data_IF_352798891642
#
_entry.id   IF_352798891642
#
_cell.length_a   1.000
_cell.length_b   1.000
_cell.length_c   1.000
_cell.angle_alpha   90.00
_cell.angle_beta   90.00
_cell.angle_gamma   90.00
#
_symmetry.space_group_name_H-M   'P 1'
#
loop_
_entity.id
_entity.type
_entity.pdbx_description
1 polymer ?
#
# COMPACT_ATOMS: atom_id res chain seq x y z
N UNK A 1 18.09 5.54 26.26
CA UNK A 1 16.81 5.27 26.72
C UNK A 1 15.53 6.05 25.13
N UNK A 2 16.25 6.83 24.68
CA UNK A 2 15.65 7.50 23.40
C UNK A 2 15.27 7.03 22.14
N UNK A 3 16.35 6.33 21.68
CA UNK A 3 15.97 5.29 20.48
C UNK A 3 15.65 4.16 20.62
N UNK A 4 14.97 3.76 21.25
CA UNK A 4 14.28 2.67 21.84
C UNK A 4 12.85 3.12 21.67
N UNK A 5 12.24 4.36 22.12
CA UNK A 5 10.92 4.77 21.91
C UNK A 5 10.40 5.57 20.60
N UNK A 6 11.49 5.58 19.73
CA UNK A 6 11.53 6.11 18.21
C UNK A 6 11.50 5.16 17.52
N UNK A 7 11.72 4.08 17.39
CA UNK A 7 11.60 2.72 16.98
C UNK A 7 10.17 2.35 17.57
N UNK A 8 10.06 2.51 18.87
CA UNK A 8 8.85 1.54 18.65
C UNK A 8 7.55 2.35 18.32
N UNK A 9 7.63 3.75 18.22
CA UNK A 9 6.27 4.66 17.49
C UNK A 9 6.19 4.36 16.36
N UNK A 10 7.69 4.34 15.33
CA UNK A 10 7.50 3.81 14.02
C UNK A 10 6.88 2.64 14.06
N UNK A 11 6.96 1.50 14.89
CA UNK A 11 6.25 0.39 14.59
C UNK A 11 5.03 0.35 14.82
N UNK A 12 4.74 1.22 16.29
CA UNK A 12 3.35 1.30 16.22
C UNK A 12 2.67 1.73 15.14
N UNK A 13 3.48 2.86 14.71
CA UNK A 13 2.39 3.36 13.68
C UNK A 13 2.27 2.62 12.43
N UNK A 14 2.89 1.80 12.12
CA UNK A 14 2.68 0.57 10.60
C UNK A 14 2.18 0.12 10.96
N UNK A 15 1.77 -0.41 12.58
CA UNK A 15 0.31 -1.52 12.84
C UNK A 15 -0.94 -1.04 12.73
N UNK A 16 -1.06 -0.11 13.12
CA UNK A 16 -1.80 0.66 12.77
C UNK A 16 -1.98 0.80 11.80
N UNK A 17 -1.60 1.31 11.06
CA UNK A 17 -1.39 1.36 9.34
C UNK A 17 -2.19 -0.40 8.58
N UNK A 18 -1.43 -1.67 9.06
CA UNK A 18 -2.13 -2.41 8.56
C UNK A 18 -3.14 -2.93 9.15
N UNK A 19 -3.55 -2.54 10.48
CA UNK A 19 -4.71 -3.11 11.59
C UNK A 19 -5.91 -2.18 10.18
N UNK A 20 -5.73 -1.01 10.46
CA UNK A 20 -6.89 0.09 9.73
C UNK A 20 -6.89 -0.32 8.50
N UNK A 21 -6.09 -0.66 7.36
CA UNK A 21 -6.24 -1.10 5.75
C UNK A 21 -7.20 -2.32 5.92
N UNK A 22 -6.94 -2.96 6.85
CA UNK A 22 -7.38 -4.51 6.83
C UNK A 22 -8.75 -4.67 7.43
N UNK A 23 -9.11 -3.98 8.48
CA UNK A 23 -10.29 -3.29 9.12
C UNK A 23 -11.32 -2.54 8.40
N UNK A 24 -10.85 -1.40 7.73
CA UNK A 24 -11.75 -0.33 7.30
C UNK A 24 -11.52 -0.74 5.71
N UNK A 25 -10.94 -1.73 5.07
CA UNK A 25 -11.10 -2.04 3.68
C UNK A 25 -12.46 -1.79 2.83
N UNK A 26 -12.84 -1.36 1.71
CA UNK A 26 -13.96 -1.42 1.19
C UNK A 26 -13.77 -2.38 -0.08
N UNK A 27 -13.84 -3.24 -0.40
CA UNK A 27 -14.60 -4.09 -1.64
C UNK A 27 -16.04 -4.21 -1.90
N UNK A 28 -15.88 -3.76 -3.34
CA UNK A 28 -17.39 -3.74 -4.54
C UNK A 28 -17.08 -4.86 -5.50
N UNK A 29 -17.59 -5.81 -5.65
CA UNK A 29 -17.45 -6.48 -6.98
C UNK A 29 -19.02 -6.11 -8.17
N UNK A 30 -18.68 -5.43 -8.88
CA UNK A 30 -19.78 -4.99 -9.98
C UNK A 30 -19.69 -5.54 -11.47
N UNK A 31 -20.33 -5.87 -12.00
CA UNK A 31 -20.63 -5.72 -13.90
C UNK A 31 -20.88 -4.71 -14.44
N UNK A 32 -19.69 -4.24 -15.20
CA UNK A 32 -20.22 -3.13 -15.82
C UNK A 32 -20.28 -3.11 -17.11
N UNK A 33 -20.96 -2.03 -17.97
CA UNK A 33 -21.06 -2.29 -19.64
C UNK A 33 -20.21 -1.03 -19.62
N UNK A 34 -19.75 -0.68 -20.91
CA UNK A 34 -19.35 0.91 -21.64
C UNK A 34 -20.46 2.17 -21.20
N UNK A 35 -19.74 2.51 -20.71
CA UNK A 35 -20.63 3.94 -20.55
C UNK A 35 -21.48 4.08 -19.19
N UNK A 36 -21.70 2.77 -18.42
CA UNK A 36 -22.11 2.52 -16.68
C UNK A 36 -21.33 3.18 -15.68
N UNK A 37 -21.31 3.66 -14.56
CA UNK A 37 -20.93 3.95 -13.61
C UNK A 37 -20.76 3.19 -12.58
N UNK A 38 -19.92 3.55 -11.80
CA UNK A 38 -20.11 2.83 -10.00
C UNK A 38 -19.00 3.76 -9.13
N UNK A 39 -19.19 3.56 -8.11
CA UNK A 39 -19.29 4.19 -6.81
C UNK A 39 -18.57 3.22 -6.06
N UNK A 40 -17.36 4.07 -5.38
CA UNK A 40 -16.87 3.15 -4.20
C UNK A 40 -15.87 3.94 -3.37
N UNK A 41 -16.09 4.17 -1.92
CA UNK A 41 -15.18 5.36 -0.76
C UNK A 41 -15.43 6.61 -1.08
N UNK A 42 -16.55 6.98 -2.03
CA UNK A 42 -17.01 8.41 -2.83
C UNK A 42 -16.17 9.19 -4.06
N UNK A 43 -15.41 7.80 -4.29
CA UNK A 43 -14.89 7.59 -5.68
C UNK A 43 -16.13 7.47 -7.23
N UNK A 44 -16.16 8.17 -7.95
CA UNK A 44 -17.21 7.94 -9.10
C UNK A 44 -16.23 7.22 -10.36
N UNK A 45 -16.72 6.04 -10.73
CA UNK A 45 -15.35 5.47 -11.85
C UNK A 45 -16.81 4.93 -13.11
N UNK A 46 -16.24 6.10 -14.16
CA UNK A 46 -17.16 5.85 -15.32
C UNK A 46 -16.05 5.03 -16.59
N UNK A 47 -16.78 3.63 -16.37
CA UNK A 47 -16.42 2.44 -17.26
C UNK A 47 -16.35 3.16 -18.91
N UNK A 48 -14.95 3.70 -19.61
CA UNK A 48 -15.31 3.70 -21.07
C UNK A 48 -16.04 2.63 -21.97
N UNK A 49 -14.84 0.97 -21.52
CA UNK A 49 -15.00 -0.05 -22.54
C UNK A 49 -13.55 -0.70 -22.26
N UNK A 50 -13.31 -1.60 -23.36
CA UNK A 50 -12.12 -2.29 -23.62
C UNK A 50 -11.16 -1.78 -24.86
N UNK A 51 -10.08 -2.69 -24.94
CA UNK A 51 -9.47 -2.59 -25.85
C UNK A 51 -8.52 -3.53 -26.10
N UNK A 52 -8.49 -4.44 -27.11
CA UNK A 52 -7.76 -5.27 -27.11
C UNK A 52 -6.55 -4.79 -27.88
N UNK A 53 -5.59 -5.21 -27.05
CA UNK A 53 -3.58 -5.15 -27.51
C UNK A 53 -2.70 -5.73 -27.61
N UNK A 54 -1.91 -6.47 -28.12
CA UNK A 54 -1.06 -7.24 -28.75
C UNK A 54 0.59 -6.76 -28.22
N UNK A 55 1.03 -7.42 -27.42
CA UNK A 55 2.39 -7.29 -27.14
C UNK A 55 2.78 -8.31 -28.11
N UNK A 56 4.75 -8.18 -27.32
CA UNK A 56 5.77 -8.80 -27.96
C UNK A 56 5.28 -10.34 -27.62
N UNK A 57 5.10 -11.28 -26.99
CA UNK A 57 4.86 -12.24 -26.50
C UNK A 57 3.50 -12.86 -25.94
N UNK A 58 2.76 -11.39 -25.56
CA UNK A 58 1.17 -11.50 -24.52
C UNK A 58 0.21 -11.05 -25.38
N UNK A 59 -1.04 -11.20 -25.44
CA UNK A 59 -2.39 -10.40 -25.64
C UNK A 59 -3.05 -10.33 -24.18
N UNK A 60 -3.17 -8.46 -24.50
CA UNK A 60 -3.97 -7.66 -23.44
C UNK A 60 -5.39 -7.24 -23.63
N UNK A 61 -6.21 -7.07 -22.81
CA UNK A 61 -7.56 -6.14 -22.59
C UNK A 61 -6.88 -5.36 -22.26
N UNK A 62 -7.24 -3.62 -22.51
CA UNK A 62 -7.02 -2.71 -21.21
C UNK A 62 -8.13 -2.18 -20.71
N UNK A 63 -8.74 -1.83 -19.73
CA UNK A 63 -10.13 -1.59 -19.67
C UNK A 63 -9.66 0.20 -19.52
N UNK A 64 -10.92 0.94 -19.70
CA UNK A 64 -10.74 2.63 -19.34
C UNK A 64 -11.61 2.98 -18.48
N UNK A 65 -11.00 3.62 -17.07
CA UNK A 65 -11.53 4.08 -16.26
C UNK A 65 -11.34 5.68 -16.05
N UNK A 66 -12.48 6.67 -15.71
CA UNK A 66 -12.50 7.74 -15.85
C UNK A 66 -12.46 8.16 -14.24
N UNK A 67 -12.03 8.27 -13.73
CA UNK A 67 -12.16 8.56 -11.86
C UNK A 67 -12.74 10.05 -11.77
N UNK A 68 -13.52 10.32 -10.78
CA UNK A 68 -13.75 11.31 -10.38
C UNK A 68 -14.01 11.05 -8.73
N UNK A 69 -13.83 12.65 -8.54
CA UNK A 69 -14.38 12.16 -6.65
C UNK A 69 -15.10 14.06 -6.34
N UNK A 70 -16.25 13.97 -6.05
CA UNK A 70 -17.19 14.87 -5.59
C UNK A 70 -17.45 15.54 -7.32
N UNK A 71 -17.80 15.17 -7.99
CA UNK A 71 -17.71 15.73 -9.36
C UNK A 71 -16.67 16.00 -10.23
N UNK A 72 -15.58 16.20 -9.34
CA UNK A 72 -14.45 16.53 -10.29
C UNK A 72 -13.08 15.50 -10.62
N UNK A 73 -13.09 16.06 -12.58
CA UNK A 73 -12.37 14.75 -12.67
C UNK A 73 -10.34 14.42 -11.52
N UNK A 74 -9.98 13.29 -11.29
CA UNK A 74 -8.90 12.56 -10.56
C UNK A 74 -7.93 12.39 -11.56
N UNK A 75 -8.37 11.40 -12.18
CA UNK A 75 -7.07 10.53 -12.88
C UNK A 75 -8.30 9.85 -14.02
N UNK A 76 -7.04 9.13 -14.65
CA UNK A 76 -8.00 7.99 -15.41
C UNK A 76 -6.85 6.68 -15.30
N UNK A 77 -7.86 5.37 -15.22
CA UNK A 77 -6.96 4.24 -14.70
C UNK A 77 -7.11 3.11 -16.01
N UNK A 78 -6.28 2.60 -15.79
CA UNK A 78 -6.36 1.14 -17.23
C UNK A 78 -6.15 0.26 -16.00
N UNK A 79 -6.55 -0.49 -15.90
CA UNK A 79 -6.57 -1.99 -15.24
C UNK A 79 -6.36 -2.42 -16.55
N UNK A 80 -5.89 -4.20 -16.68
CA UNK A 80 -5.38 -4.51 -17.88
C UNK A 80 -5.33 -5.82 -17.13
N UNK A 81 -5.71 -7.18 -18.27
CA UNK A 81 -6.11 -8.85 -18.43
C UNK A 81 -4.57 -9.01 -19.29
N UNK A 82 -3.54 -9.55 -18.98
CA UNK A 82 -2.91 -10.03 -20.11
C UNK A 82 -2.52 -11.59 -19.71
N UNK A 83 -2.77 -12.00 -21.38
CA UNK A 83 -2.69 -13.70 -21.75
C UNK A 83 -1.44 -13.41 -22.43
N UNK A 84 -0.19 -14.56 -21.37
CA UNK A 84 0.95 -14.64 -22.39
C UNK A 84 1.04 -16.10 -23.00
N UNK A 85 1.54 -15.76 -23.82
CA UNK A 85 1.70 -17.29 -25.24
C UNK A 85 2.58 -18.17 -24.65
N UNK A 86 3.86 -18.01 -23.75
CA UNK A 86 4.45 -19.24 -23.24
C UNK A 86 4.79 -19.09 -22.40
N UNK A 87 4.56 -20.25 -20.87
CA UNK A 87 3.44 -20.83 -21.01
C UNK A 87 2.10 -19.88 -21.33
N UNK A 88 1.19 -20.35 -21.18
CA UNK A 88 -0.33 -19.23 -21.24
C UNK A 88 -0.19 -18.91 -19.99
N UNK A 89 -0.36 -17.69 -19.41
CA UNK A 89 -0.73 -17.74 -18.21
C UNK A 89 -1.48 -15.92 -18.03
N UNK A 90 -2.79 -16.21 -17.53
CA UNK A 90 -3.50 -14.56 -17.37
C UNK A 90 -2.88 -14.39 -16.06
N UNK A 91 -2.38 -13.18 -16.29
CA UNK A 91 -2.35 -12.00 -15.61
C UNK A 91 -3.30 -10.78 -15.46
N UNK A 92 -3.48 -10.49 -14.04
CA UNK A 92 -4.59 -9.32 -14.43
C UNK A 92 -3.79 -7.63 -13.61
N UNK A 93 -3.46 -6.86 -14.06
CA UNK A 93 -2.41 -5.49 -13.99
C UNK A 93 -3.68 -4.69 -13.19
N UNK A 94 -3.49 -4.12 -11.95
CA UNK A 94 -4.78 -3.22 -11.40
C UNK A 94 -4.25 -1.96 -11.95
N UNK A 95 -5.16 -1.16 -12.08
CA UNK A 95 -5.29 0.33 -12.28
C UNK A 95 -5.12 0.61 -10.65
N UNK A 96 -3.77 1.65 -10.02
CA UNK A 96 -4.26 1.58 -8.64
C UNK A 96 -3.98 3.62 -9.07
N UNK A 97 -4.66 4.30 -8.09
CA UNK A 97 -4.91 5.59 -7.84
C UNK A 97 -4.36 5.85 -6.57
N UNK A 98 -3.38 6.04 -5.66
CA UNK A 98 -2.17 6.52 -4.96
C UNK A 98 -3.01 7.60 -3.95
N UNK A 99 -3.58 7.78 -3.42
CA UNK A 99 -4.41 9.14 -2.43
C UNK A 99 -3.90 9.16 -0.78
N UNK A 100 -3.72 10.13 -0.82
CA UNK A 100 -3.41 10.61 0.97
C UNK A 100 -4.12 9.86 1.77
N UNK A 101 -5.22 9.72 1.43
CA UNK A 101 -6.76 9.18 2.32
C UNK A 101 -6.87 7.82 2.10
N UNK A 102 -5.93 7.03 0.73
CA UNK A 102 -6.10 6.10 0.84
C UNK A 102 -5.90 5.41 -0.99
N UNK A 103 -5.38 3.90 -1.04
CA UNK A 103 -5.51 3.81 -2.36
C UNK A 103 -6.91 3.28 -2.78
N UNK A 104 -7.18 3.44 -3.98
CA UNK A 104 -7.85 2.79 -4.94
C UNK A 104 -7.70 2.16 -5.96
N UNK A 105 -7.99 1.02 -5.89
CA UNK A 105 -7.63 -0.58 -7.00
C UNK A 105 -8.44 -0.94 -7.71
N UNK A 106 -8.14 -1.28 -8.87
CA UNK A 106 -9.63 -1.78 -9.87
C UNK A 106 -8.82 -3.00 -10.29
N UNK A 107 -9.75 -4.13 -10.60
CA UNK A 107 -9.09 -5.54 -11.35
C UNK A 107 -9.71 -5.53 -11.54
N UNK A 108 -9.62 -5.91 -12.86
CA UNK A 108 -10.09 -6.60 -14.34
C UNK A 108 -10.55 -8.09 -14.10
N UNK A 109 -11.86 -8.51 -14.22
CA UNK A 109 -12.03 -10.02 -14.19
C UNK A 109 -12.27 -10.15 -15.54
N UNK A 110 -13.65 -11.13 -15.75
CA UNK A 110 -14.00 -12.05 -16.60
C UNK A 110 -15.29 -11.16 -17.35
N UNK A 111 -15.72 -11.24 -18.47
CA UNK A 111 -16.73 -10.72 -19.66
C UNK A 111 -17.67 -11.78 -19.53
N UNK A 112 -19.11 -11.14 -18.99
CA UNK A 112 -20.02 -12.20 -19.09
C UNK A 112 -20.95 -12.28 -20.18
N UNK A 113 -21.57 -13.24 -20.36
CA UNK A 113 -21.97 -13.67 -21.59
C UNK A 113 -23.19 -12.37 -22.09
N UNK A 114 -23.38 -11.41 -20.71
CA UNK A 114 -24.57 -10.42 -21.03
C UNK A 114 -23.60 -8.65 -21.40
N UNK A 115 -22.26 -8.95 -21.68
CA UNK A 115 -21.60 -8.14 -22.47
C UNK A 115 -20.81 -6.96 -21.39
N UNK A 116 -21.10 -7.26 -19.94
CA UNK A 116 -20.84 -6.71 -18.87
C UNK A 116 -19.60 -7.63 -18.36
N UNK A 117 -18.83 -6.42 -17.97
CA UNK A 117 -17.66 -7.01 -17.58
C UNK A 117 -17.60 -6.80 -16.27
N UNK A 118 -17.15 -7.85 -15.39
CA UNK A 118 -16.88 -8.12 -13.54
C UNK A 118 -15.92 -7.56 -13.84
N UNK A 119 -15.82 -6.44 -12.50
CA UNK A 119 -14.70 -5.71 -11.71
C UNK A 119 -14.44 -5.69 -10.52
N UNK A 120 -13.50 -5.82 -9.73
CA UNK A 120 -13.20 -5.94 -8.64
C UNK A 120 -12.41 -4.57 -7.90
N UNK A 121 -13.20 -3.59 -7.32
CA UNK A 121 -12.69 -2.35 -6.52
C UNK A 121 -13.02 -2.10 -5.23
N UNK A 122 -11.79 -2.07 -4.82
CA UNK A 122 -10.58 -2.25 -3.62
C UNK A 122 -10.75 -0.51 -3.37
N UNK A 123 -10.87 0.23 -1.95
CA UNK A 123 -10.34 0.89 -1.66
C UNK A 123 -9.73 0.55 -0.33
N UNK A 124 -8.66 0.84 0.09
CA UNK A 124 -7.46 0.56 1.17
C UNK A 124 -6.92 2.11 1.83
N UNK A 125 -7.47 2.06 2.88
CA UNK A 125 -7.52 3.55 3.64
C UNK A 125 -6.27 2.80 4.32
N UNK A 126 -5.42 4.18 5.07
CA UNK A 126 -4.23 4.14 5.69
C UNK A 126 -2.89 3.92 5.35
N UNK A 127 -3.03 2.90 3.94
CA UNK A 127 -1.59 2.50 3.51
C UNK A 127 -0.93 3.16 3.64
N UNK A 128 -0.77 4.53 3.42
CA UNK A 128 0.56 5.53 3.87
C UNK A 128 0.73 5.56 5.27
N UNK A 129 0.15 5.42 6.32
CA UNK A 129 0.75 5.36 7.66
C UNK A 129 1.97 3.91 7.77
N UNK A 130 1.54 2.82 6.55
CA UNK A 130 2.43 2.07 6.69
C UNK A 130 3.93 1.83 6.29
N UNK A 131 3.77 3.08 5.11
CA UNK A 131 5.14 3.62 4.61
C UNK A 131 5.47 4.49 5.30
N UNK A 132 4.85 5.46 6.38
CA UNK A 132 5.41 6.15 7.27
C UNK A 132 5.67 6.09 8.36
N UNK A 133 5.52 4.75 8.53
CA UNK A 133 6.08 4.09 10.10
C UNK A 133 7.17 3.55 9.33
N UNK A 134 7.31 2.60 8.33
CA UNK A 134 8.45 2.17 7.74
C UNK A 134 9.98 3.39 7.65
N UNK A 135 9.61 4.58 7.39
CA UNK A 135 10.39 5.48 7.05
C UNK A 135 10.97 5.59 8.27
N UNK A 136 9.73 6.07 9.30
CA UNK A 136 10.06 6.78 10.88
C UNK A 136 10.86 5.67 11.55
N UNK A 137 11.09 4.12 11.50
CA UNK A 137 11.64 3.17 11.91
C UNK A 137 12.98 3.34 10.71
N UNK A 138 13.27 3.42 9.87
CA UNK A 138 14.68 3.30 9.01
C UNK A 138 15.14 4.99 9.52
N UNK A 139 14.52 5.93 9.51
CA UNK A 139 15.66 7.41 10.07
C UNK A 139 15.79 6.57 11.67
N UNK A 140 15.25 6.44 12.51
CA UNK A 140 15.22 5.63 14.03
C UNK A 140 16.54 4.99 13.91
N UNK A 141 16.77 4.12 12.89
CA UNK A 141 18.14 2.99 12.89
C UNK A 141 19.39 3.54 12.48
N UNK A 142 19.00 4.64 11.43
CA UNK A 142 20.06 5.41 10.90
C UNK A 142 20.70 6.04 12.23
N UNK A 143 19.96 7.29 12.92
CA UNK A 143 20.20 8.00 14.28
C UNK A 143 20.98 6.76 14.65
N UNK A 144 20.39 5.35 15.31
CA UNK A 144 20.88 4.71 16.21
C UNK A 144 22.39 4.09 15.95
N UNK A 145 23.01 3.84 14.25
CA UNK A 145 23.91 3.34 13.66
C UNK A 145 24.90 4.55 14.07
N UNK A 146 24.76 5.66 14.05
CA UNK A 146 25.52 6.90 14.03
C UNK A 146 26.08 7.37 15.06
N UNK A 147 25.44 6.87 16.22
CA UNK A 147 25.73 7.20 17.65
C UNK A 147 26.56 6.12 18.15
N UNK A 148 27.83 6.70 18.11
CA UNK A 148 29.04 6.02 18.35
C UNK A 148 28.97 5.61 19.92
N UNK A 149 28.70 6.12 20.80
CA UNK A 149 28.40 5.56 22.11
C UNK A 149 27.55 4.60 22.46
N UNK A 150 26.63 4.08 21.64
CA UNK A 150 25.85 2.70 21.92
C UNK A 150 26.93 1.68 20.81
N UNK A 151 27.55 2.03 20.22
CA UNK A 151 28.69 1.35 19.29
C UNK A 151 30.03 0.31 19.98
N UNK A 152 30.08 1.01 21.37
CA UNK A 152 31.49 0.55 21.90
C UNK A 152 30.74 0.96 23.24
N UNK A 153 30.68 -0.37 23.85
CA UNK A 153 30.05 -0.73 25.07
C UNK A 153 30.56 0.39 26.45
N UNK A 154 29.85 1.07 26.68
CA UNK A 154 30.20 2.29 27.79
C UNK A 154 31.11 1.38 29.04
N UNK A 155 32.42 1.69 29.09
CA UNK A 155 33.07 0.88 30.14
C UNK A 155 31.91 1.34 31.70
N UNK A 156 31.49 -0.28 32.19
CA UNK A 156 30.76 -0.06 33.09
C UNK A 156 32.01 1.00 34.24
N UNK A 157 31.62 2.04 34.66
CA UNK A 157 32.16 2.81 36.02
C UNK A 157 32.37 1.74 37.06
N UNK A 158 33.65 0.83 37.18
CA UNK A 158 33.97 -0.13 38.46
C UNK A 158 33.35 1.19 39.51
N UNK A 159 32.11 0.75 40.23
CA UNK A 159 32.31 1.08 41.33
C UNK A 159 33.94 0.93 42.32
N UNK A 160 33.40 2.01 42.47
CA UNK A 160 35.13 2.33 43.45
C UNK A 160 34.32 1.62 44.91
N UNK A 161 34.43 0.32 44.81
CA UNK A 161 34.39 -0.70 46.57
C UNK A 161 35.49 0.48 47.48
N UNK A 162 34.64 1.39 48.18
CA UNK A 162 35.02 1.98 49.33
C UNK A 162 35.53 0.66 50.02
N UNK A 163 37.12 0.54 50.35
CA UNK A 163 37.29 -0.57 51.44
C UNK A 163 37.23 0.68 52.39
N UNK A 164 36.09 -0.01 53.65
CA UNK A 164 36.50 0.76 54.80
C UNK A 164 37.59 -0.52 55.73
N UNK A 165 38.54 0.52 55.30
CA UNK A 165 39.59 0.24 57.02
C UNK A 165 39.04 0.27 58.12
N UNK A 166 38.68 -1.04 59.14
CA UNK A 166 38.62 -0.67 59.91
C UNK A 166 40.08 -0.07 60.94
N UNK A 167 39.45 0.84 61.76
CA UNK A 167 40.58 1.21 62.88
C UNK A 167 40.74 0.47 63.89
N UNK A 168 41.53 0.16 64.67
CA UNK A 168 42.01 -0.29 65.40
C UNK A 168 41.86 0.97 66.83
#
# INVERSE_FOLDING_TARGET
ASDVYKRQQGMGIMVLGIVGTSAYQTEKIVALKPGEKAEVAGYELLFKGIQPTKGPNYSEQIATFEVARNGAPVTTLLPSKRLYNAPPQPTTEAGIYAAWTGDLYIALGDEQPSGAVAMRLYFHPFVRLIWLGSVIMFIGGMISLSDRRLRVGAPQRARARASAVPAE
#
